data_IF_852149506785
#
_entry.id   IF_852149506785
#
_cell.length_a   1.000
_cell.length_b   1.000
_cell.length_c   1.000
_cell.angle_alpha   90.00
_cell.angle_beta   90.00
_cell.angle_gamma   90.00
#
_symmetry.space_group_name_H-M   'P 1'
#
loop_
_entity.id
_entity.type
_entity.pdbx_description
1 polymer ?
#
# COMPACT_ATOMS: atom_id res chain seq x y z
N UNK A 1 25.62 -28.07 -24.24
CA UNK A 1 24.88 -29.29 -24.21
C UNK A 1 23.59 -28.85 -24.09
N UNK A 2 22.20 -29.28 -23.92
CA UNK A 2 21.28 -28.65 -22.98
C UNK A 2 20.86 -29.68 -21.79
N UNK A 3 20.49 -28.39 -20.90
CA UNK A 3 20.61 -28.96 -19.13
C UNK A 3 19.05 -29.01 -19.21
N UNK A 4 18.65 -30.23 -18.80
CA UNK A 4 17.33 -30.68 -18.35
C UNK A 4 17.29 -30.51 -16.85
N UNK A 5 16.16 -29.96 -16.37
CA UNK A 5 15.87 -29.68 -14.89
C UNK A 5 14.59 -30.06 -14.74
N UNK A 6 14.43 -31.53 -13.38
CA UNK A 6 12.82 -31.41 -13.21
C UNK A 6 12.71 -31.02 -11.56
N UNK A 7 11.87 -30.61 -11.50
CA UNK A 7 11.17 -30.08 -9.84
C UNK A 7 10.42 -30.91 -9.78
N UNK A 8 10.07 -30.92 -8.70
CA UNK A 8 8.68 -31.59 -7.61
C UNK A 8 7.57 -30.96 -8.07
N UNK A 9 6.31 -31.43 -8.17
CA UNK A 9 5.59 -30.67 -8.27
C UNK A 9 4.50 -29.84 -6.78
N UNK A 10 4.53 -30.38 -5.75
CA UNK A 10 4.53 -28.82 -4.37
C UNK A 10 5.14 -28.33 -4.37
N UNK A 11 4.56 -26.96 -4.01
CA UNK A 11 5.54 -25.74 -4.42
C UNK A 11 6.73 -25.52 -3.13
N UNK A 12 6.44 -26.08 -1.75
CA UNK A 12 7.24 -25.93 -1.20
C UNK A 12 8.79 -26.56 -1.39
N UNK A 13 8.54 -27.89 -1.73
CA UNK A 13 9.63 -28.72 -2.31
C UNK A 13 10.25 -28.18 -3.61
N UNK A 14 9.78 -27.70 -4.57
CA UNK A 14 10.02 -26.97 -5.49
C UNK A 14 11.10 -25.81 -5.44
N UNK A 15 10.27 -24.56 -4.58
CA UNK A 15 10.96 -23.57 -4.07
C UNK A 15 12.56 -23.74 -3.20
N UNK A 16 12.30 -24.73 -2.21
CA UNK A 16 13.13 -25.43 -1.56
C UNK A 16 14.97 -26.30 -2.66
N UNK A 17 14.08 -26.72 -3.54
CA UNK A 17 15.20 -27.38 -4.53
C UNK A 17 16.05 -26.51 -5.67
N UNK A 18 14.69 -25.28 -6.28
CA UNK A 18 15.67 -24.37 -6.76
C UNK A 18 16.07 -23.48 -6.16
N UNK A 19 16.27 -23.06 -5.35
CA UNK A 19 17.21 -22.54 -4.49
C UNK A 19 18.27 -22.81 -4.14
N UNK A 20 18.12 -23.96 -3.23
CA UNK A 20 19.64 -25.29 -2.95
C UNK A 20 20.15 -25.55 -3.88
N UNK A 21 19.99 -25.58 -4.78
CA UNK A 21 20.41 -27.47 -6.16
C UNK A 21 20.29 -25.98 -7.62
N UNK A 22 19.06 -25.86 -7.77
CA UNK A 22 18.97 -25.49 -9.30
C UNK A 22 19.70 -23.78 -9.68
N UNK A 23 19.34 -23.16 -8.86
CA UNK A 23 19.72 -21.94 -8.56
C UNK A 23 21.28 -21.52 -8.40
N UNK A 24 22.20 -22.67 -7.97
CA UNK A 24 23.70 -22.33 -8.15
C UNK A 24 23.93 -23.01 -9.17
N UNK A 25 23.37 -24.35 -9.58
CA UNK A 25 23.79 -24.80 -11.30
C UNK A 25 23.97 -24.12 -12.31
N UNK A 26 22.85 -23.23 -12.37
CA UNK A 26 22.54 -22.09 -13.39
C UNK A 26 23.38 -20.85 -13.38
N UNK A 27 23.87 -20.29 -11.97
CA UNK A 27 24.61 -19.42 -11.77
C UNK A 27 26.00 -19.75 -12.21
N UNK A 28 26.42 -20.87 -12.18
CA UNK A 28 27.92 -21.61 -12.42
C UNK A 28 28.08 -21.84 -14.05
N UNK A 29 27.03 -22.05 -14.74
CA UNK A 29 26.74 -21.94 -16.09
C UNK A 29 26.85 -20.27 -17.27
N UNK A 30 26.49 -19.32 -16.08
CA UNK A 30 26.20 -17.91 -16.59
C UNK A 30 27.73 -17.23 -15.82
N UNK A 31 28.15 -16.36 -16.91
CA UNK A 31 29.41 -15.31 -17.14
C UNK A 31 28.28 -13.80 -16.32
N UNK A 32 27.47 -13.75 -16.90
CA UNK A 32 26.17 -12.82 -16.57
C UNK A 32 25.35 -12.84 -15.14
N UNK A 33 24.95 -11.88 -14.69
CA UNK A 33 24.34 -11.66 -13.81
C UNK A 33 22.96 -10.78 -14.59
N UNK A 34 21.61 -11.01 -13.35
CA UNK A 34 20.27 -10.09 -13.57
C UNK A 34 19.97 -9.39 -12.58
N UNK A 35 19.74 -8.20 -12.68
CA UNK A 35 19.58 -7.56 -11.40
C UNK A 35 18.00 -6.97 -11.71
N UNK A 36 17.62 -6.72 -11.32
CA UNK A 36 16.16 -6.06 -10.87
C UNK A 36 15.55 -5.03 -10.13
N UNK A 37 15.15 -4.18 -10.35
CA UNK A 37 14.45 -3.21 -9.28
C UNK A 37 13.41 -3.29 -9.36
N UNK A 38 11.85 -3.34 -8.26
CA UNK A 38 10.62 -3.21 -8.31
C UNK A 38 9.85 -1.56 -7.59
N UNK A 39 9.47 -0.89 -8.83
CA UNK A 39 9.25 0.78 -8.32
C UNK A 39 7.84 0.19 -8.13
N UNK A 40 7.50 0.49 -6.79
CA UNK A 40 6.15 0.14 -6.53
C UNK A 40 5.59 1.77 -6.54
N UNK A 41 3.94 1.70 -6.77
CA UNK A 41 3.32 3.18 -7.13
C UNK A 41 1.86 2.65 -6.68
N UNK A 42 1.56 3.66 -6.33
CA UNK A 42 0.07 3.71 -5.92
C UNK A 42 -0.67 5.15 -5.62
N UNK A 43 -2.24 5.11 -6.37
CA UNK A 43 -2.73 6.13 -6.83
C UNK A 43 -3.12 6.20 -8.14
N UNK A 44 -2.13 5.72 -9.04
CA UNK A 44 -2.41 5.92 -10.72
C UNK A 44 -2.91 4.50 -11.14
N UNK A 45 -3.51 4.48 -12.08
CA UNK A 45 -4.04 3.53 -13.31
C UNK A 45 -2.71 2.93 -13.99
N UNK A 46 -2.42 1.89 -14.09
CA UNK A 46 -1.44 1.14 -15.01
C UNK A 46 -1.65 1.26 -16.59
N UNK A 47 -3.17 1.76 -16.99
CA UNK A 47 -2.99 2.22 -18.31
C UNK A 47 -2.32 3.94 -18.06
N UNK A 48 -2.20 4.68 -17.41
CA UNK A 48 -2.21 6.19 -17.16
C UNK A 48 -0.54 5.90 -16.53
N UNK A 49 0.39 5.09 -16.24
CA UNK A 49 1.23 5.10 -16.12
C UNK A 49 1.91 4.23 -17.25
N UNK A 50 1.34 3.35 -18.34
CA UNK A 50 1.52 2.96 -19.65
C UNK A 50 1.86 3.85 -20.45
N UNK A 51 0.67 5.33 -20.84
CA UNK A 51 0.55 6.06 -21.23
C UNK A 51 2.28 7.18 -21.21
N UNK A 52 2.36 7.14 -19.67
CA UNK A 52 3.66 8.05 -19.32
C UNK A 52 5.00 7.53 -20.09
N UNK A 53 5.32 6.00 -19.84
CA UNK A 53 6.41 5.60 -20.26
C UNK A 53 6.92 4.61 -21.19
N UNK A 54 5.36 4.44 -22.05
CA UNK A 54 5.38 3.34 -22.96
C UNK A 54 6.68 3.63 -24.15
N UNK A 55 6.76 4.99 -24.48
CA UNK A 55 7.91 5.02 -25.73
C UNK A 55 9.13 4.49 -24.73
N UNK A 56 9.47 4.89 -23.48
CA UNK A 56 10.59 4.51 -22.85
C UNK A 56 10.52 3.00 -22.72
N UNK A 57 8.97 2.20 -22.50
CA UNK A 57 9.64 0.65 -22.60
C UNK A 57 9.81 -0.07 -23.18
N UNK A 58 9.20 0.36 -24.76
CA UNK A 58 9.47 -0.29 -26.07
C UNK A 58 10.93 0.11 -26.40
N UNK A 59 11.41 1.49 -26.68
CA UNK A 59 12.96 1.28 -26.81
C UNK A 59 14.17 0.83 -25.82
N UNK A 60 13.60 0.18 -24.96
CA UNK A 60 14.75 -0.39 -23.82
C UNK A 60 14.71 -1.80 -24.61
N UNK A 61 16.32 -1.56 -24.35
CA UNK A 61 16.40 -3.60 -24.78
C UNK A 61 17.46 -3.69 -23.92
N UNK A 62 18.28 -3.23 -22.75
CA UNK A 62 19.02 -3.39 -21.63
C UNK A 62 19.28 -1.98 -21.16
N UNK A 63 18.96 -1.58 -20.06
CA UNK A 63 17.48 -2.69 -18.96
C UNK A 63 16.54 -2.43 -20.00
N UNK A 64 15.81 -3.28 -19.46
CA UNK A 64 14.22 -3.30 -19.55
C UNK A 64 13.56 -2.39 -18.61
N UNK A 65 12.12 -2.18 -19.33
CA UNK A 65 11.43 -1.81 -17.97
C UNK A 65 10.08 -1.95 -18.48
N UNK A 66 8.91 -2.53 -17.51
CA UNK A 66 7.78 -3.23 -18.08
C UNK A 66 7.02 -3.08 -16.76
N UNK A 67 5.57 -2.44 -17.11
CA UNK A 67 4.37 -2.80 -15.94
C UNK A 67 3.56 -4.26 -15.42
N UNK A 68 3.75 -4.62 -14.21
CA UNK A 68 2.54 -5.58 -13.66
C UNK A 68 1.51 -5.02 -12.95
N UNK A 69 0.39 -5.11 -13.13
CA UNK A 69 -0.15 -4.82 -12.75
C UNK A 69 -0.83 -6.08 -11.46
N UNK A 70 -0.91 -5.05 -10.09
CA UNK A 70 -1.18 -6.15 -8.88
C UNK A 70 -2.78 -5.53 -8.53
N UNK A 71 -3.23 -6.05 -7.47
CA UNK A 71 -4.59 -5.98 -7.19
C UNK A 71 -4.27 -4.00 -6.16
N UNK A 72 -5.08 -3.35 -7.04
CA UNK A 72 -4.94 -1.76 -6.80
C UNK A 72 -3.65 -0.85 -6.33
N UNK A 73 -2.68 -1.75 -7.18
CA UNK A 73 -1.38 -0.97 -7.28
C UNK A 73 -0.67 -1.12 -8.42
N UNK A 74 0.49 -0.34 -9.01
CA UNK A 74 1.32 -0.42 -10.26
C UNK A 74 2.80 -1.04 -9.90
N UNK A 75 3.69 -2.23 -10.08
CA UNK A 75 4.82 -2.10 -9.88
C UNK A 75 5.31 -2.21 -11.29
N UNK A 76 6.35 -1.27 -11.61
CA UNK A 76 7.02 -1.11 -12.70
C UNK A 76 8.53 -1.97 -12.03
N UNK A 77 9.08 -2.98 -13.21
CA UNK A 77 10.38 -4.13 -12.84
C UNK A 77 11.15 -3.32 -13.88
N UNK A 78 12.09 -2.19 -13.43
CA UNK A 78 13.59 -2.09 -13.96
C UNK A 78 14.68 -3.73 -14.06
N UNK A 79 14.74 -4.43 -15.41
CA UNK A 79 16.17 -5.46 -14.84
C UNK A 79 16.99 -5.01 -16.09
N UNK A 80 18.46 -5.21 -15.75
CA UNK A 80 19.27 -5.11 -16.78
C UNK A 80 20.28 -6.66 -16.25
N UNK A 81 20.80 -6.85 -17.69
CA UNK A 81 21.99 -7.84 -17.59
C UNK A 81 23.06 -7.76 -18.04
N UNK A 82 23.96 -7.53 -17.25
CA UNK A 82 25.29 -7.19 -17.31
C UNK A 82 26.60 -8.40 -16.74
N UNK A 83 27.88 -8.26 -17.23
CA UNK A 83 28.65 -9.05 -16.56
C UNK A 83 29.15 -9.27 -15.02
N UNK A 84 28.55 -7.99 -14.44
CA UNK A 84 28.56 -7.86 -12.78
C UNK A 84 27.36 -7.32 -12.29
N UNK A 85 27.52 -7.53 -10.70
CA UNK A 85 26.23 -6.61 -10.09
C UNK A 85 26.52 -5.61 -10.34
N UNK A 86 27.64 -4.48 -9.72
CA UNK A 86 27.96 -3.41 -10.07
C UNK A 86 27.60 -2.92 -11.09
N UNK A 87 28.19 -2.98 -12.28
CA UNK A 87 27.96 -2.33 -13.75
C UNK A 87 25.98 -2.81 -14.11
N UNK A 88 25.53 -4.00 -13.66
CA UNK A 88 24.16 -3.58 -13.85
C UNK A 88 22.83 -2.97 -12.90
N UNK A 89 23.39 -2.44 -11.55
CA UNK A 89 23.49 -1.71 -10.74
C UNK A 89 23.78 0.09 -11.13
N UNK A 90 25.03 -0.22 -12.17
CA UNK A 90 25.30 1.21 -12.81
C UNK A 90 24.07 1.62 -14.00
N UNK A 91 23.70 0.76 -14.97
CA UNK A 91 22.61 0.49 -15.89
C UNK A 91 20.92 1.33 -15.18
N UNK A 92 20.87 0.72 -14.17
CA UNK A 92 19.48 0.56 -13.50
C UNK A 92 19.25 1.75 -12.62
N UNK A 93 20.20 2.12 -12.23
CA UNK A 93 20.03 3.91 -11.13
C UNK A 93 19.86 4.87 -12.00
N UNK A 94 20.01 4.97 -13.36
CA UNK A 94 19.20 6.40 -14.30
C UNK A 94 17.88 6.19 -14.31
N UNK A 95 17.63 4.32 -14.66
CA UNK A 95 15.79 4.44 -15.22
C UNK A 95 15.31 4.36 -14.00
N UNK A 96 15.79 3.80 -12.59
CA UNK A 96 14.68 4.26 -11.27
C UNK A 96 14.81 5.83 -11.11
N UNK A 97 15.34 6.52 -10.89
CA UNK A 97 15.74 8.19 -10.66
C UNK A 97 14.68 8.74 -12.27
N UNK A 98 14.64 8.05 -13.38
CA UNK A 98 13.98 8.62 -14.63
C UNK A 98 12.25 8.12 -14.21
N UNK A 99 11.90 7.00 -13.78
CA UNK A 99 10.40 6.48 -13.66
C UNK A 99 10.34 7.36 -12.04
N UNK A 100 11.11 7.54 -10.86
CA UNK A 100 10.92 8.69 -9.91
C UNK A 100 10.28 9.64 -10.22
N UNK A 101 11.22 10.65 -10.95
CA UNK A 101 11.19 11.78 -11.87
C UNK A 101 9.51 11.71 -12.87
N UNK A 102 8.89 10.72 -13.74
CA UNK A 102 7.83 10.87 -13.89
C UNK A 102 6.64 10.75 -13.38
N UNK A 103 7.28 9.74 -12.58
CA UNK A 103 5.77 9.51 -11.42
C UNK A 103 5.55 9.93 -9.90
N UNK A 104 6.48 10.65 -10.13
CA UNK A 104 7.00 11.75 -8.89
C UNK A 104 5.93 11.47 -7.56
N UNK A 105 4.78 11.44 -6.62
CA UNK A 105 4.57 11.60 -5.48
C UNK A 105 3.48 10.09 -5.43
N UNK A 106 3.52 9.24 -6.42
CA UNK A 106 2.48 7.93 -6.93
C UNK A 106 3.83 6.89 -6.48
N UNK A 107 5.42 7.42 -6.81
CA UNK A 107 6.06 6.10 -6.30
C UNK A 107 6.17 6.51 -5.05
N UNK A 108 5.71 5.01 -4.00
CA UNK A 108 6.01 5.00 -2.64
C UNK A 108 7.38 4.48 -2.23
N UNK A 109 7.51 3.45 -3.15
CA UNK A 109 9.56 2.89 -2.79
C UNK A 109 9.79 2.10 -4.08
N UNK A 110 10.97 1.52 -3.71
CA UNK A 110 11.79 1.03 -4.38
C UNK A 110 12.32 -0.50 -3.75
N UNK A 111 12.08 -1.62 -4.47
CA UNK A 111 11.81 -3.00 -3.50
C UNK A 111 11.86 -2.96 -2.40
N UNK A 112 10.40 -2.37 -1.95
CA UNK A 112 9.69 -2.62 -1.16
C UNK A 112 8.84 -3.42 -0.59
N UNK A 113 8.23 -4.18 -0.10
CA UNK A 113 7.20 -5.10 0.47
C UNK A 113 5.46 -4.36 -0.17
N UNK A 114 5.02 -3.42 0.35
CA UNK A 114 3.96 -2.74 0.41
C UNK A 114 4.26 -1.59 0.87
N UNK A 115 2.86 -1.25 1.27
CA UNK A 115 2.38 0.60 1.66
C UNK A 115 2.86 -0.17 3.66
N UNK A 116 2.57 -0.70 3.62
CA UNK A 116 2.24 -1.37 5.26
C UNK A 116 3.86 -1.28 6.06
N UNK A 117 4.65 -1.62 4.79
CA UNK A 117 6.49 -1.87 5.32
C UNK A 117 7.49 -0.15 5.10
N UNK A 118 6.80 0.35 3.97
CA UNK A 118 7.19 1.89 3.95
C UNK A 118 6.55 2.80 5.50
N UNK A 119 5.33 2.89 5.77
CA UNK A 119 4.72 3.47 7.21
C UNK A 119 5.60 2.68 8.58
N UNK A 120 5.67 1.77 7.91
CA UNK A 120 6.37 0.93 9.84
C UNK A 120 7.80 1.40 9.59
N UNK A 121 8.64 1.76 8.33
CA UNK A 121 10.20 2.04 8.29
C UNK A 121 9.94 3.33 8.72
N UNK A 122 8.97 4.31 8.29
CA UNK A 122 8.89 6.13 8.49
C UNK A 122 8.40 6.15 9.90
N UNK A 123 7.20 5.45 10.38
CA UNK A 123 7.30 5.63 11.60
C UNK A 123 7.91 5.78 13.21
N UNK A 124 9.02 4.60 12.74
CA UNK A 124 10.39 3.99 13.06
C UNK A 124 11.63 5.28 13.22
N UNK A 125 11.87 5.45 12.10
CA UNK A 125 12.43 7.02 11.52
C UNK A 125 12.00 8.08 12.52
N UNK A 126 10.62 8.51 12.49
CA UNK A 126 9.89 9.88 13.11
C UNK A 126 9.71 9.56 14.85
N UNK A 127 10.32 8.37 15.41
CA UNK A 127 9.54 7.33 16.64
C UNK A 127 8.16 7.81 17.24
N UNK A 128 7.50 7.84 15.56
CA UNK A 128 5.98 7.97 16.17
C UNK A 128 5.90 6.95 16.04
N UNK A 129 4.34 6.95 16.87
CA UNK A 129 2.98 5.48 17.01
C UNK A 129 1.98 6.05 16.48
N UNK A 130 1.16 4.54 15.72
CA UNK A 130 0.10 4.85 14.85
C UNK A 130 -0.82 4.30 15.47
N UNK A 131 -2.56 4.20 15.22
CA UNK A 131 -3.43 3.37 15.45
C UNK A 131 -4.34 3.61 14.60
N UNK A 132 -5.07 2.50 14.44
CA UNK A 132 -6.12 2.30 13.25
C UNK A 132 -7.49 2.61 13.73
N UNK A 133 -8.58 2.85 13.01
CA UNK A 133 -10.05 3.10 13.97
C UNK A 133 -10.87 2.74 12.15
N UNK A 134 -11.25 1.66 12.03
CA UNK A 134 -11.79 0.72 10.90
C UNK A 134 -13.34 0.38 10.80
N UNK A 135 -14.02 0.78 9.33
CA UNK A 135 -15.70 0.39 9.65
C UNK A 135 -15.05 -0.57 8.33
N UNK A 136 -15.46 -0.30 6.83
CA UNK A 136 -15.64 -0.86 5.84
C UNK A 136 -14.56 -1.62 5.63
N UNK A 137 -13.52 -1.66 6.25
CA UNK A 137 -12.36 -2.45 5.73
C UNK A 137 -12.18 -4.06 6.52
N UNK A 138 -13.15 -3.56 7.70
CA UNK A 138 -13.32 -4.69 8.75
C UNK A 138 -12.03 -5.56 9.52
N UNK A 139 -11.36 -4.68 9.63
CA UNK A 139 -9.75 -5.04 10.37
C UNK A 139 -8.52 -5.03 9.22
N UNK A 140 -8.81 -5.06 7.55
CA UNK A 140 -7.32 -5.16 6.60
C UNK A 140 -6.22 -3.99 7.41
N UNK A 141 -6.53 -2.96 7.37
CA UNK A 141 -5.56 -1.65 7.50
C UNK A 141 -4.61 -2.71 8.80
N UNK A 142 -5.31 -2.59 10.16
CA UNK A 142 -4.58 -3.65 11.35
C UNK A 142 -4.09 -4.79 10.97
N UNK A 143 -4.93 -5.72 10.28
CA UNK A 143 -3.77 -6.83 10.03
C UNK A 143 -2.61 -6.71 8.96
N UNK A 144 -2.51 -6.39 8.18
CA UNK A 144 -1.51 -5.58 7.24
C UNK A 144 -0.42 -4.90 7.79
N UNK A 145 -0.59 -3.73 8.47
CA UNK A 145 0.29 -3.46 9.88
C UNK A 145 1.12 -4.43 10.46
N UNK A 146 0.25 -5.45 11.19
CA UNK A 146 0.58 -6.38 12.30
C UNK A 146 1.33 -8.09 11.93
N UNK A 147 1.27 -7.55 10.16
CA UNK A 147 1.63 -9.07 9.45
C UNK A 147 3.20 -8.74 9.73
N UNK A 148 3.84 -7.45 9.66
CA UNK A 148 5.04 -7.29 9.62
C UNK A 148 6.02 -7.27 11.08
N UNK A 149 7.15 -8.22 11.12
CA UNK A 149 7.95 -8.23 12.15
C UNK A 149 8.32 -7.16 13.13
N UNK A 150 8.02 -7.43 13.84
CA UNK A 150 8.63 -5.99 15.11
C UNK A 150 7.85 -4.52 15.15
N UNK A 151 6.79 -4.42 14.34
CA UNK A 151 5.52 -3.37 14.30
C UNK A 151 5.07 -3.24 15.68
N UNK A 152 4.96 -4.16 17.00
CA UNK A 152 4.59 -3.38 18.37
C UNK A 152 5.16 -2.53 18.61
N UNK A 153 6.39 -2.27 18.15
CA UNK A 153 7.38 -1.13 18.62
C UNK A 153 6.87 0.38 17.84
N UNK A 154 5.74 0.69 16.93
CA UNK A 154 5.21 1.73 15.96
C UNK A 154 3.43 1.51 16.45
N UNK A 155 2.81 0.23 16.55
CA UNK A 155 1.33 0.13 16.50
C UNK A 155 1.10 -0.11 17.61
N UNK A 156 -0.01 0.93 18.09
CA UNK A 156 -0.77 0.80 20.20
C UNK A 156 -1.77 -0.24 19.60
N UNK A 157 -2.32 -0.40 18.60
CA UNK A 157 -3.39 -1.52 18.30
C UNK A 157 -4.76 -0.78 17.72
N UNK A 158 -5.92 -1.06 17.59
CA UNK A 158 -6.83 -0.72 16.51
C UNK A 158 -7.97 -0.96 17.10
N UNK A 159 -9.44 0.11 16.42
CA UNK A 159 -10.30 -0.88 16.69
C UNK A 159 -11.80 -1.22 15.28
N UNK A 160 -11.86 -2.10 15.21
CA UNK A 160 -13.27 -2.27 14.02
C UNK A 160 -14.07 -1.76 14.40
N UNK A 161 -14.86 -0.67 14.27
CA UNK A 161 -16.14 -0.02 14.69
C UNK A 161 -17.38 -0.18 13.80
N UNK A 162 -17.79 -1.27 13.20
CA UNK A 162 -18.38 -1.78 11.99
C UNK A 162 -19.58 -1.38 12.20
N UNK A 163 -20.33 -1.26 13.58
CA UNK A 163 -21.97 -0.62 13.79
C UNK A 163 -21.99 0.79 14.23
N UNK A 164 -22.84 1.64 14.10
CA UNK A 164 -22.94 2.88 13.91
C UNK A 164 -22.83 2.82 15.74
N UNK A 165 -23.44 2.27 16.55
CA UNK A 165 -23.46 3.05 17.82
C UNK A 165 -21.84 1.32 18.34
N UNK A 166 -21.00 1.47 17.92
CA UNK A 166 -19.81 0.88 18.29
C UNK A 166 -18.53 2.57 18.12
N UNK A 167 -18.90 2.94 16.75
CA UNK A 167 -18.55 4.27 17.10
C UNK A 167 -18.62 5.21 17.82
N UNK A 168 -19.79 5.30 18.20
CA UNK A 168 -19.98 6.10 19.45
C UNK A 168 -19.34 5.96 21.14
N UNK A 169 -19.90 4.33 21.04
CA UNK A 169 -19.22 3.97 22.27
C UNK A 169 -18.11 3.93 22.41
N UNK A 170 -17.49 3.52 21.68
CA UNK A 170 -15.83 2.98 21.69
C UNK A 170 -14.83 4.22 21.23
N UNK A 171 -15.06 4.85 20.17
CA UNK A 171 -14.34 5.66 19.58
C UNK A 171 -14.45 7.15 20.09
N UNK A 172 -16.08 7.57 20.51
CA UNK A 172 -16.47 8.49 21.31
C UNK A 172 -16.93 9.54 20.18
N UNK A 173 -17.27 9.15 19.43
CA UNK A 173 -18.16 9.83 17.82
C UNK A 173 -19.30 10.63 18.44
N UNK A 174 -19.27 11.96 18.32
CA UNK A 174 -20.62 12.32 18.59
C UNK A 174 -22.17 11.90 18.47
N UNK A 175 -23.01 11.74 19.14
CA UNK A 175 -24.43 10.98 18.35
C UNK A 175 -24.69 12.39 17.90
N UNK A 176 -24.46 13.18 17.76
CA UNK A 176 -24.91 14.44 16.82
C UNK A 176 -24.45 14.42 15.68
N UNK A 177 -23.40 13.82 15.60
CA UNK A 177 -22.32 13.78 14.11
C UNK A 177 -22.66 12.86 13.35
N UNK A 178 -23.21 11.43 14.08
CA UNK A 178 -23.90 10.09 12.96
C UNK A 178 -25.69 10.60 13.12
N UNK A 179 -25.98 11.56 13.92
CA UNK A 179 -27.85 11.84 13.40
C UNK A 179 -27.15 13.03 12.40
N UNK A 180 -26.69 13.28 11.85
CA UNK A 180 -26.85 14.80 11.17
C UNK A 180 -25.40 14.02 9.81
N UNK A 181 -24.57 13.98 10.07
CA UNK A 181 -23.53 13.55 8.62
C UNK A 181 -24.03 11.85 8.26
N UNK A 182 -24.29 11.06 9.03
CA UNK A 182 -24.48 9.79 8.72
C UNK A 182 -22.85 8.98 9.16
N UNK A 183 -22.90 7.67 9.31
CA UNK A 183 -21.58 7.31 9.21
C UNK A 183 -20.59 6.79 8.53
N UNK A 184 -20.90 7.05 7.22
CA UNK A 184 -20.19 7.32 5.91
C UNK A 184 -19.82 8.70 5.65
N UNK A 185 -19.48 10.04 6.40
CA UNK A 185 -18.94 11.12 6.13
C UNK A 185 -17.49 11.66 6.64
N UNK A 186 -17.30 12.71 6.25
CA UNK A 186 -15.73 13.15 6.81
C UNK A 186 -15.75 13.45 7.84
N UNK A 187 -16.81 13.92 8.58
CA UNK A 187 -17.02 14.60 9.89
C UNK A 187 -16.60 13.20 10.74
N UNK A 188 -17.97 12.12 10.39
CA UNK A 188 -17.25 10.44 10.85
C UNK A 188 -16.09 10.29 11.24
N UNK A 189 -15.66 10.09 9.83
CA UNK A 189 -14.43 9.76 9.54
C UNK A 189 -12.88 10.65 10.56
N UNK A 190 -13.29 12.00 10.62
CA UNK A 190 -12.61 12.41 11.77
C UNK A 190 -12.33 12.40 12.64
N UNK A 191 -13.82 12.27 13.36
CA UNK A 191 -14.12 12.06 14.89
C UNK A 191 -13.33 10.47 15.13
N UNK A 192 -13.41 9.67 14.30
CA UNK A 192 -13.37 7.84 14.33
C UNK A 192 -11.57 7.98 14.48
N UNK A 193 -11.06 9.21 14.17
CA UNK A 193 -9.19 9.16 14.13
C UNK A 193 -8.85 9.66 15.37
N UNK A 194 -9.85 10.55 15.47
CA UNK A 194 -9.36 11.29 16.98
C UNK A 194 -9.58 10.70 18.01
N UNK A 195 -10.91 9.54 18.10
CA UNK A 195 -10.94 8.91 18.81
C UNK A 195 -10.08 7.75 19.46
N UNK A 196 -9.90 7.24 17.93
CA UNK A 196 -8.82 6.12 18.05
C UNK A 196 -6.99 6.57 18.38
N UNK A 197 -6.90 7.57 18.16
CA UNK A 197 -6.25 8.49 18.98
C UNK A 197 -6.03 8.55 19.90
N UNK A 198 -6.90 9.27 20.78
CA UNK A 198 -7.28 9.26 21.99
C UNK A 198 -7.27 7.92 23.36
N UNK A 199 -7.94 7.19 22.36
CA UNK A 199 -8.22 5.63 23.58
C UNK A 199 -6.89 5.25 23.53
N UNK A 200 -5.99 5.00 22.46
CA UNK A 200 -4.55 4.03 22.13
C UNK A 200 -3.60 5.16 22.55
N UNK A 201 -3.34 6.13 22.95
CA UNK A 201 -2.44 7.29 23.19
C UNK A 201 -1.54 6.93 21.95
N UNK A 202 -1.58 6.81 20.91
CA UNK A 202 -0.70 7.09 19.69
C UNK A 202 -0.35 7.94 19.16
N UNK A 203 0.24 8.71 18.44
CA UNK A 203 0.93 9.85 18.32
C UNK A 203 -0.10 10.48 17.26
N UNK A 204 -0.59 9.43 15.88
CA UNK A 204 -1.28 9.51 14.80
C UNK A 204 -2.27 8.39 15.12
N UNK A 205 -3.65 8.71 14.18
CA UNK A 205 -4.43 7.39 14.03
C UNK A 205 -5.11 7.95 12.66
N UNK A 206 -4.79 6.26 12.32
CA UNK A 206 -5.92 6.81 10.25
C UNK A 206 -6.87 6.28 10.67
N UNK A 207 -8.28 6.32 10.55
CA UNK A 207 -9.77 6.01 10.01
C UNK A 207 -10.20 5.79 8.81
N UNK A 208 -11.25 4.77 8.74
CA UNK A 208 -11.61 4.43 7.37
C UNK A 208 -12.87 3.93 7.73
N UNK A 209 -14.18 4.79 6.87
CA UNK A 209 -15.42 4.54 6.66
C UNK A 209 -15.95 4.72 5.70
N UNK A 210 -16.93 3.75 4.84
CA UNK A 210 -17.07 3.95 3.74
C UNK A 210 -18.16 3.08 2.83
N UNK A 211 -18.37 2.73 1.95
CA UNK A 211 -19.67 1.82 1.59
C UNK A 211 -19.04 0.84 0.48
N UNK A 212 -18.13 -0.83 1.00
CA UNK A 212 -18.22 -1.64 0.43
C UNK A 212 -18.66 -2.07 -0.20
N UNK A 213 -20.56 -1.73 -0.65
CA UNK A 213 -21.16 -2.59 -1.42
C UNK A 213 -21.89 -3.83 -0.83
N UNK A 214 -22.64 -4.52 -1.11
CA UNK A 214 -23.17 -4.40 -2.61
C UNK A 214 -23.77 -3.31 -3.00
N UNK A 215 -24.60 -2.84 -1.74
CA UNK A 215 -25.58 -1.99 -1.78
C UNK A 215 -25.23 -0.21 -1.29
N UNK A 216 -25.95 0.34 -1.58
CA UNK A 216 -25.66 1.66 -0.95
C UNK A 216 -26.16 1.71 0.18
N UNK A 217 -25.37 2.80 1.60
CA UNK A 217 -25.96 3.00 2.74
C UNK A 217 -27.52 2.99 2.89
N UNK A 218 -27.86 3.47 4.33
CA UNK A 218 -29.03 3.81 4.52
C UNK A 218 -29.32 5.20 4.16
N UNK A 219 -28.34 6.14 3.41
CA UNK A 219 -28.36 7.24 3.51
C UNK A 219 -27.94 7.37 1.68
N UNK A 220 -28.36 6.52 1.08
CA UNK A 220 -27.94 6.31 -0.44
C UNK A 220 -26.49 7.28 -0.82
N UNK A 221 -25.53 6.66 -0.08
CA UNK A 221 -24.21 6.73 -0.58
C UNK A 221 -23.93 5.70 -1.10
N UNK A 222 -23.17 6.46 -2.31
CA UNK A 222 -22.74 4.91 -3.58
C UNK A 222 -21.57 4.20 -2.90
N UNK A 223 -21.75 3.23 -3.48
CA UNK A 223 -20.78 1.61 -3.33
C UNK A 223 -19.35 2.48 -4.03
N UNK A 224 -18.07 2.35 -3.35
CA UNK A 224 -17.13 2.45 -3.27
C UNK A 224 -16.82 3.84 -3.07
N UNK A 225 -17.74 4.95 -2.45
CA UNK A 225 -17.65 6.10 -1.47
C UNK A 225 -16.93 5.58 0.08
N UNK A 226 -15.79 6.02 0.12
CA UNK A 226 -14.96 5.70 1.47
C UNK A 226 -13.97 7.61 1.62
N UNK A 227 -14.19 7.59 3.16
CA UNK A 227 -13.34 8.42 4.07
C UNK A 227 -12.20 7.75 4.42
N UNK A 228 -11.00 8.78 4.46
CA UNK A 228 -10.49 8.43 5.57
C UNK A 228 -9.65 9.55 6.30
N UNK A 229 -9.75 9.59 7.51
CA UNK A 229 -9.58 10.69 8.52
C UNK A 229 -8.34 10.24 9.37
N UNK A 230 -7.24 11.44 9.37
CA UNK A 230 -5.94 11.30 10.18
C UNK A 230 -6.03 11.79 11.17
N UNK A 231 -6.01 11.77 12.19
CA UNK A 231 -5.65 12.07 13.41
C UNK A 231 -4.38 12.53 13.92
N UNK A 232 -3.37 13.68 13.79
CA UNK A 232 -2.44 14.14 14.24
C UNK A 232 -1.78 15.20 14.95
N UNK A 233 -0.88 15.33 15.40
CA UNK A 233 -0.67 16.80 16.54
C UNK A 233 -0.68 17.87 15.89
N UNK A 234 -0.72 18.12 14.77
CA UNK A 234 -1.17 19.41 14.04
C UNK A 234 -2.58 19.53 13.60
N UNK A 235 -3.18 18.66 13.16
CA UNK A 235 -4.83 18.81 13.72
C UNK A 235 -5.19 17.01 12.72
N UNK A 236 -6.53 17.05 12.30
CA UNK A 236 -7.08 15.94 11.57
C UNK A 236 -8.00 16.57 9.97
N UNK A 237 -7.03 15.59 9.48
CA UNK A 237 -7.08 15.42 8.03
C UNK A 237 -8.39 14.26 7.67
N UNK A 238 -8.65 14.91 6.36
CA UNK A 238 -9.55 13.95 5.47
C UNK A 238 -9.75 13.77 4.30
N UNK A 239 -9.29 12.54 3.80
CA UNK A 239 -9.20 12.49 2.32
C UNK A 239 -10.72 11.42 2.01
N UNK A 240 -11.46 12.28 0.51
CA UNK A 240 -12.70 11.44 0.35
C UNK A 240 -11.89 10.81 -0.94
N UNK A 241 -12.60 9.43 -1.29
CA UNK A 241 -12.15 8.68 -2.24
C UNK A 241 -13.51 8.30 -2.97
N UNK A 242 -13.60 7.53 -3.84
CA UNK A 242 -14.77 7.27 -4.50
C UNK A 242 -13.97 6.31 -5.72
N UNK A 243 -13.88 5.21 -5.55
CA UNK A 243 -13.52 3.91 -6.39
C UNK A 243 -14.73 3.58 -7.32
N UNK A 244 -15.57 3.72 -7.63
CA UNK A 244 -16.74 3.60 -7.99
C UNK A 244 -17.39 2.45 -7.51
N UNK A 245 -18.56 1.53 -8.42
CA UNK A 245 -18.76 0.04 -8.30
C UNK A 245 -18.06 -0.53 -8.64
N UNK A 246 -17.60 -1.40 -7.71
CA UNK A 246 -16.34 -2.83 -7.50
C UNK A 246 -17.12 -3.87 -6.89
N UNK A 247 -16.38 -5.31 -6.99
CA UNK A 247 -16.40 -5.89 -5.56
C UNK A 247 -15.81 -5.64 -4.26
N UNK A 248 -16.83 -5.48 -3.65
CA UNK A 248 -16.44 -5.88 -2.19
C UNK A 248 -15.05 -5.70 -1.77
N UNK A 249 -14.53 -7.15 -1.96
CA UNK A 249 -13.17 -7.18 -1.54
C UNK A 249 -12.10 -6.41 -2.23
N UNK A 250 -12.53 -5.97 -3.64
CA UNK A 250 -11.68 -4.22 -4.17
C UNK A 250 -11.67 -3.40 -3.40
N UNK A 251 -13.10 -3.02 -3.29
CA UNK A 251 -13.14 -1.49 -2.31
C UNK A 251 -12.44 -1.69 -0.85
N UNK A 252 -12.66 -2.33 -0.39
CA UNK A 252 -11.84 -2.86 0.64
C UNK A 252 -10.23 -3.14 0.96
N UNK A 253 -9.80 -3.48 -0.08
CA UNK A 253 -8.33 -3.23 -0.44
C UNK A 253 -7.91 -1.94 -0.93
N UNK A 254 -8.49 -1.07 -1.94
CA UNK A 254 -8.10 0.00 -1.97
C UNK A 254 -8.23 0.81 -0.92
N UNK A 255 -9.61 1.27 0.07
CA UNK A 255 -9.57 1.45 1.39
C UNK A 255 -8.42 1.66 1.90
N UNK A 256 -8.29 0.27 2.14
CA UNK A 256 -6.82 -0.28 3.35
C UNK A 256 -5.51 1.03 2.17
N UNK A 257 -5.29 0.51 1.36
CA UNK A 257 -4.03 1.35 0.23
C UNK A 257 -4.32 2.75 0.72
N UNK A 258 -5.65 3.11 0.59
CA UNK A 258 -5.83 5.00 0.73
C UNK A 258 -5.74 4.94 2.31
N UNK A 259 -5.61 4.44 3.11
CA UNK A 259 -5.40 4.42 4.36
C UNK A 259 -3.80 4.65 4.67
N UNK A 260 -3.39 3.48 4.33
CA UNK A 260 -1.96 3.47 4.24
C UNK A 260 -1.03 4.33 3.66
N UNK A 261 -1.86 5.03 2.74
CA UNK A 261 -0.88 6.12 1.50
C UNK A 261 -1.33 7.66 2.64
N UNK A 262 -2.32 7.65 3.13
CA UNK A 262 -2.38 8.97 3.30
C UNK A 262 -1.75 8.83 4.84
N UNK A 263 -1.22 7.88 5.76
CA UNK A 263 -0.26 7.89 6.56
C UNK A 263 1.07 8.00 6.11
N UNK A 264 1.52 7.55 5.34
CA UNK A 264 2.77 7.61 4.11
C UNK A 264 2.85 9.51 4.03
N UNK A 265 1.86 9.52 3.33
CA UNK A 265 2.07 11.21 2.46
C UNK A 265 2.10 11.72 4.03
N UNK A 266 1.49 11.85 5.17
CA UNK A 266 1.80 12.36 6.16
C UNK A 266 3.24 12.24 6.87
N UNK A 267 3.69 11.73 7.19
CA UNK A 267 5.06 11.11 7.07
C UNK A 267 6.10 11.52 6.29
N UNK A 268 5.62 11.78 4.98
CA UNK A 268 6.73 12.28 3.96
C UNK A 268 6.53 13.96 3.65
N UNK A 269 5.61 14.53 4.66
CA UNK A 269 5.50 16.01 3.98
C UNK A 269 4.87 16.11 2.96
N UNK A 270 3.95 15.30 2.18
CA UNK A 270 3.47 15.47 1.25
C UNK A 270 1.72 15.83 1.41
N UNK A 271 0.79 16.58 0.40
CA UNK A 271 -0.29 16.88 0.62
C UNK A 271 -0.78 15.30 0.71
N UNK A 272 -1.71 15.51 1.98
CA UNK A 272 -2.62 14.27 2.41
C UNK A 272 -3.80 13.74 1.18
N UNK A 273 -4.67 15.45 0.24
CA UNK A 273 -5.63 15.23 0.06
C UNK A 273 -5.90 15.36 -1.18
#
# INVERSE_FOLDING_TARGET
GVHVLMLPGPPHECETMLRRCVEPYLRALSKEVIVSHDIMTFGMGESSVDQLLHDRMVRMVNPTLATYAKPCEVRLRATAKAAGAEEAEAMLAPVVAEVRAALGDYVYGVDVKGLEAVCFQLLKERNLTLSTAESCTGGRVAERITALPGVSSVYRGGVVSYWTSVKAAVLGVPQETLDQYGAVSEETARAMAEGARQITGADIAVSVTGVAGPDRDERDNPVGLVYIGLATPEGTFCRRTDSGRRRRDRIQELAANHALDVVRRYLTGLPIG
#
